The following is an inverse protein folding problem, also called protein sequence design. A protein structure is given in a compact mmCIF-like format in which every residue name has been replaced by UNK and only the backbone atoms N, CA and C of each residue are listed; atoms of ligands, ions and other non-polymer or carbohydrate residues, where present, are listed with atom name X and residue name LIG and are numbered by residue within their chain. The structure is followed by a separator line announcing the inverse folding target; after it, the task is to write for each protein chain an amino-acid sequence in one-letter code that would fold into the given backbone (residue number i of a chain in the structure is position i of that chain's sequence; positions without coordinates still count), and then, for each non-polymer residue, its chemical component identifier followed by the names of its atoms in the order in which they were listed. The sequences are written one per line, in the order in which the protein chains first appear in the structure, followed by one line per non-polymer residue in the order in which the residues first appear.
data_IF_957963008082
#
_entry.id   IF_957963008082
#
_cell.length_a   1.000
_cell.length_b   1.000
_cell.length_c   1.000
_cell.angle_alpha   90.00
_cell.angle_beta   90.00
_cell.angle_gamma   90.00
#
_symmetry.space_group_name_H-M   'P 1'
#
loop_
_entity.id
_entity.type
_entity.pdbx_description
1 polymer ?
#
# COMPACT_ATOMS: atom_id res chain seq x y z
N UNK A 1 -0.79 -10.65 -13.37
CA UNK A 1 -1.69 -11.18 -13.78
C UNK A 1 -2.12 -12.36 -14.50
N UNK A 2 -3.10 -13.12 -14.13
CA UNK A 2 -3.20 -14.52 -14.84
C UNK A 2 -4.04 -14.53 -15.91
N UNK A 3 -4.71 -13.38 -16.38
CA UNK A 3 -5.88 -12.68 -16.97
C UNK A 3 -6.57 -13.52 -17.16
N UNK A 4 -7.01 -14.54 -16.26
CA UNK A 4 -8.14 -15.47 -16.37
C UNK A 4 -9.86 -15.49 -15.50
N UNK A 5 -10.80 -15.66 -16.32
CA UNK A 5 -12.09 -15.67 -15.74
C UNK A 5 -12.52 -16.77 -14.51
N UNK A 6 -11.90 -16.53 -13.09
CA UNK A 6 -12.15 -17.83 -12.42
C UNK A 6 -13.30 -17.56 -11.80
N UNK A 7 -13.86 -18.88 -10.98
CA UNK A 7 -15.50 -18.85 -10.14
C UNK A 7 -14.98 -18.17 -9.41
N UNK A 8 -16.20 -17.71 -9.08
CA UNK A 8 -15.86 -16.58 -7.50
C UNK A 8 -16.64 -17.00 -6.37
N UNK A 9 -16.48 -16.76 -4.96
CA UNK A 9 -17.51 -16.96 -4.08
C UNK A 9 -17.80 -15.72 -3.02
N UNK A 10 -18.82 -15.66 -2.29
CA UNK A 10 -18.76 -14.53 -1.06
C UNK A 10 -18.78 -12.80 -1.78
N UNK A 11 -19.74 -12.73 -0.95
CA UNK A 11 -19.94 -10.51 -1.00
C UNK A 11 -18.80 -10.17 -2.13
N UNK A 12 -17.65 -10.41 -1.01
CA UNK A 12 -16.30 -9.86 -1.98
C UNK A 12 -15.97 -10.97 -3.25
N UNK A 13 -16.58 -11.44 -3.80
CA UNK A 13 -15.96 -12.01 -4.74
C UNK A 13 -14.69 -12.74 -5.07
N UNK A 14 -14.20 -13.39 -4.15
CA UNK A 14 -13.18 -14.36 -3.97
C UNK A 14 -12.85 -14.92 -4.98
N UNK A 15 -11.69 -15.54 -5.52
CA UNK A 15 -11.93 -16.33 -6.20
C UNK A 15 -11.83 -17.92 -5.96
N UNK A 16 -12.16 -18.91 -6.12
CA UNK A 16 -12.66 -20.49 -5.67
C UNK A 16 -11.55 -20.75 -4.42
N UNK A 17 -10.18 -21.07 -5.15
CA UNK A 17 -9.40 -21.43 -4.81
C UNK A 17 -8.36 -20.70 -3.61
N UNK A 18 -9.19 -19.54 -2.89
CA UNK A 18 -8.59 -18.69 -1.85
C UNK A 18 -9.17 -19.85 -0.95
N UNK A 19 -10.19 -20.97 -1.23
CA UNK A 19 -10.57 -21.71 -0.04
C UNK A 19 -9.19 -22.70 0.35
N UNK A 20 -8.54 -23.00 -0.89
CA UNK A 20 -7.54 -24.15 -0.87
C UNK A 20 -6.27 -23.44 -0.23
N UNK A 21 -5.67 -22.77 -1.21
CA UNK A 21 -4.39 -22.21 -0.83
C UNK A 21 -4.75 -20.89 -0.12
N UNK A 22 -3.84 -20.56 0.90
CA UNK A 22 -3.58 -18.85 1.45
C UNK A 22 -2.22 -18.88 0.94
N UNK A 23 -1.81 -17.08 0.41
CA UNK A 23 -1.09 -16.39 0.40
C UNK A 23 -0.19 -16.37 2.22
N UNK A 24 1.04 -16.17 1.76
CA UNK A 24 2.02 -16.52 2.87
C UNK A 24 2.18 -14.58 3.05
N UNK A 25 1.89 -13.77 2.09
CA UNK A 25 1.86 -12.48 2.50
C UNK A 25 0.35 -11.73 2.95
N UNK A 26 -0.49 -12.67 2.91
CA UNK A 26 -1.61 -12.50 3.87
C UNK A 26 -1.78 -13.43 5.40
N UNK A 27 -0.34 -13.38 5.39
CA UNK A 27 -0.39 -14.54 7.21
C UNK A 27 0.67 -13.69 7.97
N UNK A 28 0.32 -13.26 8.69
CA UNK A 28 1.11 -12.53 9.83
C UNK A 28 2.25 -13.72 10.61
N UNK A 29 2.11 -14.78 10.36
CA UNK A 29 3.39 -15.98 10.65
C UNK A 29 3.89 -16.23 9.40
N UNK A 30 3.75 -16.19 8.73
CA UNK A 30 4.31 -16.66 7.30
C UNK A 30 4.75 -14.98 6.58
N UNK A 31 4.15 -13.88 6.31
CA UNK A 31 5.32 -13.10 5.43
C UNK A 31 6.69 -12.62 5.77
N UNK A 32 6.87 -12.90 7.12
CA UNK A 32 8.67 -12.79 7.11
C UNK A 32 9.29 -13.46 6.05
N UNK A 33 8.82 -15.02 6.38
CA UNK A 33 9.60 -16.53 5.14
C UNK A 33 9.34 -15.66 4.07
N UNK A 34 8.30 -15.64 3.86
CA UNK A 34 8.05 -15.23 2.37
C UNK A 34 8.52 -14.54 1.82
N UNK A 35 8.72 -13.07 2.15
CA UNK A 35 9.66 -12.17 2.00
C UNK A 35 10.81 -12.36 1.46
N UNK A 36 11.57 -12.81 2.56
CA UNK A 36 13.17 -13.14 3.02
C UNK A 36 12.87 -14.00 1.14
N UNK A 37 12.44 -15.62 1.31
CA UNK A 37 12.53 -16.51 0.09
C UNK A 37 12.62 -15.70 -1.19
N UNK A 38 11.66 -14.71 -1.21
CA UNK A 38 11.62 -13.53 -2.77
C UNK A 38 12.65 -12.78 -2.94
N UNK A 39 13.19 -12.28 -2.10
CA UNK A 39 14.51 -11.17 -1.89
C UNK A 39 15.58 -11.82 -2.24
N UNK A 40 15.90 -13.67 -1.35
CA UNK A 40 16.94 -14.59 -1.98
C UNK A 40 16.70 -14.87 -3.16
N UNK A 41 16.01 -14.82 -3.98
CA UNK A 41 15.42 -15.50 -5.21
C UNK A 41 15.46 -14.37 -6.22
N UNK A 42 15.68 -12.85 -5.58
CA UNK A 42 15.41 -12.30 -7.06
C UNK A 42 17.11 -11.48 -7.23
N UNK A 43 17.54 -11.44 -8.96
CA UNK A 43 18.45 -11.69 -9.41
C UNK A 43 18.49 -10.06 -10.04
N UNK A 44 18.99 -8.91 -8.97
CA UNK A 44 18.73 -7.62 -9.38
C UNK A 44 19.44 -6.50 -9.02
N UNK A 45 20.24 -5.54 -9.11
CA UNK A 45 20.89 -4.73 -8.49
C UNK A 45 20.93 -4.34 -7.86
N UNK A 46 19.67 -3.47 -8.03
CA UNK A 46 18.65 -2.12 -7.45
C UNK A 46 17.16 -2.84 -6.90
N UNK A 47 16.56 -2.63 -5.77
CA UNK A 47 15.30 -2.88 -5.28
C UNK A 47 14.97 -1.44 -5.00
N UNK A 48 13.54 -1.39 -5.58
CA UNK A 48 12.42 -0.73 -4.94
C UNK A 48 11.38 -1.76 -4.70
N UNK A 49 10.74 -1.06 -3.44
CA UNK A 49 9.99 -1.83 -2.18
C UNK A 49 8.77 -0.57 -1.44
N UNK A 50 7.60 -1.32 -2.24
CA UNK A 50 6.53 -0.26 -1.37
C UNK A 50 5.59 -0.98 -0.44
N UNK A 51 5.84 -0.70 0.74
CA UNK A 51 5.38 -1.04 2.09
C UNK A 51 4.38 -0.16 2.68
N UNK A 52 3.26 -0.63 3.27
CA UNK A 52 2.17 0.58 3.99
C UNK A 52 2.45 0.05 5.76
N UNK A 53 1.92 1.43 6.69
CA UNK A 53 2.48 0.95 7.43
C UNK A 53 1.39 0.27 8.55
N UNK A 54 0.14 -0.28 7.44
CA UNK A 54 -0.92 -1.62 8.20
C UNK A 54 -0.56 -2.36 8.30
N UNK A 55 0.47 -2.96 6.89
CA UNK A 55 0.69 -4.49 6.59
C UNK A 55 1.22 -5.18 7.79
N UNK A 56 1.67 -6.21 7.73
CA UNK A 56 1.97 -7.12 9.16
C UNK A 56 3.38 -7.17 8.91
N UNK A 57 4.37 -6.34 8.30
CA UNK A 57 5.87 -6.34 8.38
C UNK A 57 6.00 -4.71 8.50
N UNK A 58 6.58 -4.32 9.62
CA UNK A 58 7.04 -3.11 10.38
C UNK A 58 8.12 -2.55 9.56
N UNK A 59 8.32 -1.25 9.45
CA UNK A 59 9.52 -0.65 8.56
C UNK A 59 11.00 -0.79 9.30
N UNK A 60 10.54 -0.58 10.35
CA UNK A 60 12.44 -1.22 10.88
C UNK A 60 12.55 -2.73 10.68
N UNK A 61 11.62 -3.61 10.57
CA UNK A 61 11.30 -5.09 10.28
C UNK A 61 12.09 -5.02 8.72
N UNK A 62 11.23 -4.22 7.77
CA UNK A 62 11.89 -4.22 6.77
C UNK A 62 13.53 -4.06 6.16
N UNK A 63 13.60 -2.42 7.12
CA UNK A 63 14.94 -2.34 7.12
C UNK A 63 16.17 -3.24 7.23
N UNK A 64 15.84 -4.32 8.28
CA UNK A 64 16.88 -4.98 8.46
C UNK A 64 16.86 -6.15 7.40
N UNK A 65 15.46 -6.80 6.96
CA UNK A 65 15.22 -7.49 5.91
C UNK A 65 16.17 -7.03 4.21
N UNK A 66 15.93 -6.33 4.29
CA UNK A 66 16.37 -5.21 2.76
C UNK A 66 18.07 -5.07 3.48
N UNK A 67 18.57 -4.68 4.36
CA UNK A 67 19.60 -4.46 4.83
C UNK A 67 21.04 -5.70 4.47
N UNK A 68 20.17 -7.01 4.29
CA UNK A 68 21.06 -7.99 3.43
C UNK A 68 21.57 -7.70 2.25
N UNK A 69 20.61 -6.92 1.40
CA UNK A 69 20.64 -6.96 0.03
C UNK A 69 21.92 -5.90 -0.14
N UNK A 70 22.07 -4.65 0.52
CA UNK A 70 22.90 -3.39 0.76
C UNK A 70 22.07 -2.64 1.15
N UNK A 71 22.66 -1.26 0.92
CA UNK A 71 22.73 -0.41 1.32
C UNK A 71 21.30 0.26 1.15
N UNK A 72 20.00 0.55 2.42
CA UNK A 72 19.04 0.63 2.70
C UNK A 72 18.36 2.25 2.69
N UNK A 73 17.73 3.19 1.35
CA UNK A 73 17.17 4.13 1.82
C UNK A 73 15.53 4.39 2.04
N UNK A 74 14.71 5.15 2.63
CA UNK A 74 13.37 5.18 3.33
C UNK A 74 12.71 6.11 2.92
N UNK A 75 11.65 6.46 2.20
CA UNK A 75 10.91 7.58 1.85
C UNK A 75 9.68 8.00 2.94
N UNK A 76 9.37 7.99 2.90
CA UNK A 76 8.23 8.06 3.95
C UNK A 76 7.00 8.67 3.19
N UNK A 77 5.87 8.36 2.86
CA UNK A 77 4.84 9.14 1.74
C UNK A 77 3.55 9.15 3.01
N UNK A 78 3.11 10.36 2.95
CA UNK A 78 1.61 9.85 3.96
C UNK A 78 0.54 10.40 2.95
N UNK A 79 -0.16 9.04 2.70
CA UNK A 79 -1.09 9.05 1.56
C UNK A 79 -2.95 9.03 2.66
N UNK A 80 -4.03 9.52 2.08
CA UNK A 80 -5.39 9.25 3.12
C UNK A 80 -5.94 7.87 2.66
N UNK A 81 -6.10 7.23 4.09
CA UNK A 81 -7.01 6.06 3.52
C UNK A 81 -8.07 6.04 2.89
N UNK A 82 -7.73 4.80 2.22
CA UNK A 82 -8.78 3.98 1.08
C UNK A 82 -9.61 3.72 1.89
N UNK A 83 -10.38 4.15 2.82
CA UNK A 83 -11.32 3.05 3.89
C UNK A 83 -12.50 3.48 3.83
N UNK A 84 -13.77 3.05 3.81
CA UNK A 84 -15.28 2.65 3.78
C UNK A 84 -15.51 3.67 5.02
N UNK A 85 -14.50 4.08 6.31
CA UNK A 85 -15.08 4.14 6.90
C UNK A 85 -15.03 6.29 7.30
N UNK A 86 -14.69 6.20 6.06
CA UNK A 86 -15.11 7.68 5.61
C UNK A 86 -16.47 8.12 5.52
N UNK A 87 -17.64 7.09 5.00
CA UNK A 87 -18.94 7.10 5.16
C UNK A 87 -19.23 6.75 6.31
N UNK A 88 -18.35 6.13 7.44
CA UNK A 88 -19.21 5.29 8.54
C UNK A 88 -19.14 4.22 8.69
N UNK A 89 -18.90 3.03 9.27
CA UNK A 89 -19.24 1.88 9.18
C UNK A 89 -20.55 1.18 10.39
N UNK A 90 -20.89 1.03 8.82
CA UNK A 90 -22.08 0.68 8.90
C UNK A 90 -22.13 -1.23 9.16
N UNK A 91 -23.02 -2.10 9.46
CA UNK A 91 -23.65 -3.37 9.24
C UNK A 91 -24.23 -3.79 7.75
N UNK A 92 -24.28 -4.81 7.32
CA UNK A 92 -25.47 -5.24 6.55
C UNK A 92 -26.60 -4.40 6.43
N UNK A 93 -27.54 -3.95 7.31
CA UNK A 93 -28.72 -3.32 7.47
C UNK A 93 -28.98 -2.26 6.90
N UNK A 94 -27.49 -0.99 7.45
CA UNK A 94 -27.50 -0.14 6.93
C UNK A 94 -27.16 0.73 8.22
N UNK A 95 -27.26 0.25 9.31
CA UNK A 95 -26.88 1.06 10.93
C UNK A 95 -25.47 0.76 10.95
N UNK A 96 -25.45 2.26 11.78
CA UNK A 96 -23.71 2.67 11.98
C UNK A 96 -23.63 1.94 12.70
N UNK A 97 -22.48 1.15 13.12
CA UNK A 97 -22.09 0.27 14.28
C UNK A 97 -20.14 0.43 14.93
N UNK A 98 -19.78 1.28 13.97
CA UNK A 98 -18.59 1.44 14.75
C UNK A 98 -18.09 3.10 14.46
N UNK A 99 -16.45 3.37 15.22
CA UNK A 99 -16.20 4.75 15.23
C UNK A 99 -15.22 4.40 13.87
N UNK A 100 -15.05 5.49 13.99
CA UNK A 100 -14.16 6.00 12.83
C UNK A 100 -12.42 5.89 13.08
N UNK A 101 -11.17 4.84 12.48
CA UNK A 101 -10.23 5.37 13.39
C UNK A 101 -9.44 5.57 12.10
N UNK A 102 -7.95 5.93 12.30
CA UNK A 102 -6.91 5.95 11.80
C UNK A 102 -7.24 6.18 9.88
N UNK A 103 -7.35 7.46 9.61
CA UNK A 103 -8.00 8.00 8.42
C UNK A 103 -6.48 8.19 6.98
N UNK A 104 -5.38 8.28 7.95
CA UNK A 104 -4.00 8.19 7.22
C UNK A 104 -3.45 7.39 7.20
N UNK A 105 -2.86 6.53 6.26
CA UNK A 105 -1.60 5.92 6.19
C UNK A 105 -0.46 5.98 5.68
N UNK A 106 0.96 5.86 6.07
CA UNK A 106 2.07 5.64 5.48
C UNK A 106 2.31 4.85 4.57
N UNK A 107 2.98 5.23 3.59
CA UNK A 107 3.48 4.16 2.29
C UNK A 107 5.11 4.65 2.91
N UNK A 108 5.75 3.54 2.79
CA UNK A 108 7.22 3.40 2.64
C UNK A 108 7.80 3.19 1.68
N UNK A 109 8.38 4.03 0.82
CA UNK A 109 9.43 3.36 -0.80
C UNK A 109 11.09 3.56 0.35
N UNK A 110 11.35 1.96 -0.19
CA UNK A 110 12.84 1.33 0.64
C UNK A 110 13.15 1.09 -0.95
N UNK A 111 14.57 1.55 -1.00
CA UNK A 111 15.54 1.88 -2.02
C UNK A 111 16.57 1.22 -1.58
N UNK A 112 16.60 0.01 -2.61
CA UNK A 112 18.14 -0.92 -1.75
C UNK A 112 19.22 -0.86 -3.33
N UNK A 113 20.38 -0.69 -3.09
CA UNK A 113 21.44 -0.86 -3.40
C UNK A 113 22.91 -0.80 -2.99
N UNK A 114 23.99 -1.74 -3.40
CA UNK A 114 25.27 -1.86 -2.99
C UNK A 114 26.27 -0.77 -3.05
N UNK A 115 25.72 0.35 -3.93
CA UNK A 115 26.23 1.52 -3.82
C UNK A 115 25.08 2.81 -2.82
N UNK A 116 25.79 3.43 -1.78
CA UNK A 116 25.12 3.97 -0.97
C UNK A 116 24.83 5.74 -2.31
N UNK A 117 25.89 5.86 -2.83
CA UNK A 117 25.38 7.31 -3.60
C UNK A 117 24.07 6.71 -4.25
N UNK A 118 24.25 5.70 -5.14
CA UNK A 118 23.00 5.69 -6.09
C UNK A 118 21.48 5.43 -4.96
N UNK A 119 21.71 5.00 -3.66
CA UNK A 119 20.92 5.08 -3.00
C UNK A 119 20.18 6.84 -2.65
N UNK A 120 21.10 7.26 -2.16
CA UNK A 120 21.14 9.05 -1.90
C UNK A 120 20.31 9.50 -2.78
N UNK A 121 20.54 9.61 -4.31
CA UNK A 121 20.42 9.79 -5.59
C UNK A 121 19.21 9.52 -5.93
N UNK A 122 18.85 8.61 -5.97
CA UNK A 122 17.17 7.42 -6.26
C UNK A 122 16.35 8.62 -4.74
N UNK A 123 16.93 8.44 -3.28
CA UNK A 123 15.71 8.83 -2.43
C UNK A 123 15.78 10.54 -2.81
N UNK A 124 16.30 10.98 -2.79
CA UNK A 124 16.43 12.85 -3.38
C UNK A 124 15.50 13.25 -4.12
N UNK A 125 15.82 12.12 -5.56
CA UNK A 125 14.60 12.23 -7.05
C UNK A 125 13.23 11.66 -6.19
N UNK A 126 13.24 10.64 -5.87
CA UNK A 126 11.70 10.04 -5.25
C UNK A 126 10.94 11.22 -4.44
N UNK A 127 11.99 12.01 -3.55
CA UNK A 127 11.63 13.27 -2.44
C UNK A 127 10.91 14.15 -3.46
N UNK A 128 11.43 14.71 -4.67
CA UNK A 128 11.61 15.76 -5.13
C UNK A 128 10.36 15.69 -6.11
N UNK A 129 10.16 14.53 -6.64
CA UNK A 129 8.87 13.99 -7.44
C UNK A 129 7.81 14.08 -6.44
N UNK A 130 7.83 13.19 -5.36
CA UNK A 130 6.73 13.40 -4.18
C UNK A 130 6.08 14.91 -4.30
N UNK A 131 6.79 15.76 -4.13
CA UNK A 131 6.93 17.04 -3.49
C UNK A 131 5.93 18.16 -4.89
N UNK A 132 7.00 17.69 -6.05
CA UNK A 132 6.23 18.03 -7.46
C UNK A 132 4.59 17.69 -7.39
N UNK A 133 4.33 17.00 -7.21
CA UNK A 133 3.20 15.85 -7.43
C UNK A 133 2.28 16.75 -6.42
N UNK A 134 2.50 16.35 -5.23
CA UNK A 134 1.73 17.20 -4.27
C UNK A 134 1.35 18.44 -4.44
N UNK A 135 2.32 19.89 -5.10
CA UNK A 135 2.31 20.62 -5.73
C UNK A 135 0.95 20.89 -6.54
N UNK A 136 1.04 19.94 -8.04
CA UNK A 136 0.19 19.85 -9.21
C UNK A 136 -1.12 19.72 -8.70
N UNK A 137 -1.48 18.55 -7.28
CA UNK A 137 -2.41 18.39 -6.84
C UNK A 137 -2.98 19.26 -5.91
N UNK A 138 -2.76 19.99 -5.39
CA UNK A 138 -2.68 21.11 -4.60
C UNK A 138 -3.87 22.16 -5.36
N UNK A 139 -2.79 22.64 -6.61
CA UNK A 139 -3.46 23.29 -7.69
C UNK A 139 -4.96 22.89 -7.84
N UNK A 140 -5.37 21.30 -8.01
CA UNK A 140 -5.96 20.67 -8.84
C UNK A 140 -7.64 21.10 -7.88
N UNK A 141 -7.71 21.02 -6.65
CA UNK A 141 -8.10 21.03 -5.83
C UNK A 141 -8.73 22.32 -5.41
N UNK A 142 -8.71 23.41 -5.68
CA UNK A 142 -8.82 25.06 -5.59
C UNK A 142 -9.70 25.03 -6.72
N UNK A 143 -10.20 23.87 -7.64
CA UNK A 143 -11.02 23.94 -8.65
C UNK A 143 -12.38 23.05 -8.75
N UNK A 144 -12.51 22.20 -7.81
CA UNK A 144 -13.47 21.77 -7.34
C UNK A 144 -14.93 22.51 -6.66
N UNK A 145 -15.50 23.12 -7.03
CA UNK A 145 -16.37 24.23 -6.24
C UNK A 145 -17.84 23.06 -6.70
N UNK A 146 -18.65 22.62 -6.02
CA UNK A 146 -19.49 23.04 -5.84
C UNK A 146 -20.34 21.48 -7.37
N UNK A 147 -20.55 19.76 -7.05
CA UNK A 147 -21.64 18.99 -7.64
C UNK A 147 -22.41 18.94 -6.31
N UNK A 148 -23.62 19.64 -6.45
CA UNK A 148 -24.70 18.97 -5.77
C UNK A 148 -25.18 18.24 -6.36
N UNK A 149 -25.34 16.64 -5.28
CA UNK A 149 -26.28 15.52 -5.99
C UNK A 149 -27.64 15.84 -6.07
N UNK A 150 -28.63 16.05 -7.03
CA UNK A 150 -29.97 15.85 -6.51
C UNK A 150 -30.00 14.84 -6.31
N UNK A 151 -30.80 14.42 -5.21
CA UNK A 151 -31.34 13.16 -4.63
C UNK A 151 -32.50 12.89 -5.76
N UNK A 152 -32.61 11.80 -6.54
CA UNK A 152 -34.15 11.56 -7.50
C UNK A 152 -34.12 10.76 -6.40
N UNK A 153 -35.42 10.99 -5.77
CA UNK A 153 -36.87 10.66 -5.27
C UNK A 153 -37.69 9.83 -6.26
N UNK A 154 -37.88 8.34 -6.53
CA UNK A 154 -38.87 7.56 -6.97
C UNK A 154 -38.86 6.11 -6.44
#
# INVERSE_FOLDING_TARGET
MRWDKPETYGVANKRVQCKEYKSDFNSKRRIHQGLREVLEALRCKHLLVSFNNEGHVGREEMIDLLSERGHVGVVSVDFKRYVGAQIGIHNPSGEKVGRVSHLRNKEYLFVVSDRRDTVDSVVAAIESSIETAALASSSSKRKRKGHESERRVE
#
